data_IF_582265039646
#
_entry.id   IF_582265039646
#
_cell.length_a   1.000
_cell.length_b   1.000
_cell.length_c   1.000
_cell.angle_alpha   90.00
_cell.angle_beta   90.00
_cell.angle_gamma   90.00
#
_symmetry.space_group_name_H-M   'P 1'
#
loop_
_entity.id
_entity.type
_entity.pdbx_description
1 polymer ?
#
# COMPACT_ATOMS: atom_id res chain seq x y z
N UNK A 1 1.43 -12.50 11.19
CA UNK A 1 1.65 -12.28 12.92
C UNK A 1 2.83 -13.03 13.28
N UNK A 2 3.06 -14.72 12.79
CA UNK A 2 3.98 -14.97 13.29
C UNK A 2 5.90 -14.36 12.46
N UNK A 3 6.11 -14.29 11.46
CA UNK A 3 6.80 -13.70 10.89
C UNK A 3 7.77 -12.71 11.47
N UNK A 4 6.66 -11.84 12.01
CA UNK A 4 7.16 -10.21 12.72
C UNK A 4 7.82 -10.89 14.20
N UNK A 5 7.06 -11.85 14.84
CA UNK A 5 7.84 -12.38 16.60
C UNK A 5 8.66 -13.62 15.91
N UNK A 6 9.28 -13.88 14.67
CA UNK A 6 10.38 -14.89 14.44
C UNK A 6 11.37 -13.53 14.04
N UNK A 7 11.19 -12.32 13.66
CA UNK A 7 12.32 -11.42 13.00
C UNK A 7 12.64 -10.70 14.63
N UNK A 8 11.78 -10.08 15.19
CA UNK A 8 12.13 -9.95 16.50
C UNK A 8 13.00 -10.39 18.00
N UNK A 9 12.57 -12.09 17.60
CA UNK A 9 13.30 -12.62 18.43
C UNK A 9 14.65 -12.76 18.23
N UNK A 10 14.46 -13.04 16.85
CA UNK A 10 15.75 -13.08 15.83
C UNK A 10 16.88 -12.19 16.31
N UNK A 11 16.53 -10.78 16.01
CA UNK A 11 17.05 -9.86 16.70
C UNK A 11 17.62 -9.62 17.89
N UNK A 12 16.64 -9.97 18.76
CA UNK A 12 17.14 -9.71 19.87
C UNK A 12 18.06 -11.11 20.43
N UNK A 13 17.68 -12.17 20.34
CA UNK A 13 19.18 -13.38 20.05
C UNK A 13 20.32 -12.89 19.23
N UNK A 14 20.28 -12.29 18.30
CA UNK A 14 21.73 -11.87 17.39
C UNK A 14 22.64 -11.03 18.87
N UNK A 15 21.94 -9.80 19.40
CA UNK A 15 22.03 -9.07 19.88
C UNK A 15 23.05 -9.58 21.54
N UNK A 16 21.69 -10.08 21.99
CA UNK A 16 22.09 -10.54 23.24
C UNK A 16 23.11 -11.38 23.52
N UNK A 17 23.48 -12.22 22.05
CA UNK A 17 24.26 -13.43 22.10
C UNK A 17 23.71 -14.73 22.48
N UNK A 18 22.09 -15.10 22.27
CA UNK A 18 21.49 -15.75 22.95
C UNK A 18 21.68 -17.20 22.10
N UNK A 19 21.93 -18.03 22.21
CA UNK A 19 21.72 -19.47 21.40
C UNK A 19 20.64 -20.19 22.27
N UNK A 20 19.46 -19.90 22.34
CA UNK A 20 18.43 -20.58 22.55
C UNK A 20 17.79 -20.78 20.80
N UNK A 21 16.54 -22.14 20.80
CA UNK A 21 15.99 -21.74 19.79
C UNK A 21 14.52 -20.70 19.32
N UNK A 22 14.61 -20.31 18.66
CA UNK A 22 13.64 -18.83 18.20
C UNK A 22 12.23 -20.29 18.24
N UNK A 23 11.08 -19.85 19.10
CA UNK A 23 9.90 -20.94 18.78
C UNK A 23 8.63 -20.40 17.65
N UNK A 24 9.69 -19.34 17.04
CA UNK A 24 9.01 -18.60 16.05
C UNK A 24 9.71 -18.97 14.80
N UNK A 25 10.78 -19.47 14.62
CA UNK A 25 11.30 -20.19 13.44
C UNK A 25 10.49 -21.39 12.44
N UNK A 26 10.49 -20.52 11.54
CA UNK A 26 10.11 -21.50 10.50
C UNK A 26 10.53 -22.84 10.21
N UNK A 27 11.38 -22.90 8.95
CA UNK A 27 12.71 -23.87 8.79
C UNK A 27 12.99 -24.59 10.01
N UNK A 28 12.80 -25.47 10.00
CA UNK A 28 13.56 -26.15 10.71
C UNK A 28 12.98 -26.25 12.18
N UNK A 29 12.36 -25.99 12.35
CA UNK A 29 11.16 -26.03 13.66
C UNK A 29 9.56 -26.19 13.56
N UNK A 30 9.07 -25.07 12.83
CA UNK A 30 7.55 -25.46 13.02
C UNK A 30 7.04 -25.99 12.20
N UNK A 31 7.75 -25.84 10.09
CA UNK A 31 7.35 -27.01 9.46
C UNK A 31 7.60 -28.63 9.72
N UNK A 32 8.05 -29.29 10.91
CA UNK A 32 7.90 -30.19 11.08
C UNK A 32 6.78 -30.63 11.99
N UNK A 33 6.09 -29.51 12.49
CA UNK A 33 4.23 -30.07 13.22
C UNK A 33 3.44 -29.09 12.68
N UNK A 34 3.47 -28.18 11.57
CA UNK A 34 2.48 -27.28 11.23
C UNK A 34 2.36 -27.55 9.27
N UNK A 35 1.35 -27.65 8.75
CA UNK A 35 1.37 -27.74 7.67
C UNK A 35 1.95 -26.23 6.88
N UNK A 36 2.21 -26.38 5.52
CA UNK A 36 2.85 -25.16 5.21
C UNK A 36 2.15 -24.10 5.43
N UNK A 37 2.28 -22.48 5.58
CA UNK A 37 1.16 -21.55 5.59
C UNK A 37 0.25 -21.58 4.43
N UNK A 38 0.85 -21.74 3.11
CA UNK A 38 -0.02 -21.77 2.25
C UNK A 38 -0.94 -22.59 1.69
N UNK A 39 -1.20 -23.87 2.57
CA UNK A 39 -1.89 -24.85 3.04
C UNK A 39 -2.88 -24.73 3.91
N UNK A 40 -2.78 -23.78 4.56
CA UNK A 40 -3.91 -23.39 5.73
C UNK A 40 -4.40 -22.49 5.09
N UNK A 41 -3.85 -21.34 4.51
CA UNK A 41 -4.63 -20.15 4.24
C UNK A 41 -4.25 -19.98 2.86
N UNK A 42 -5.80 -20.42 2.02
CA UNK A 42 -5.69 -21.19 0.80
C UNK A 42 -6.10 -18.95 0.75
N UNK A 43 -5.08 -18.59 -0.54
CA UNK A 43 -4.91 -17.36 -0.77
C UNK A 43 -6.39 -17.11 -1.94
N UNK A 44 -7.47 -16.39 -1.81
CA UNK A 44 -8.34 -16.26 -2.42
C UNK A 44 -8.14 -14.99 -2.87
N UNK A 45 -7.94 -14.78 -4.48
CA UNK A 45 -7.73 -13.43 -4.98
C UNK A 45 -8.74 -12.50 -5.06
N UNK A 46 -8.83 -11.21 -5.30
CA UNK A 46 -9.92 -10.71 -5.46
C UNK A 46 -10.50 -10.74 -6.55
N UNK A 47 -11.77 -10.84 -7.02
CA UNK A 47 -12.04 -10.93 -8.57
C UNK A 47 -11.79 -8.80 -8.94
N UNK A 48 -11.21 -8.73 -10.05
CA UNK A 48 -10.93 -7.60 -10.57
C UNK A 48 -12.32 -7.25 -11.22
N UNK A 49 -12.73 -5.74 -11.12
CA UNK A 49 -13.88 -5.11 -12.23
C UNK A 49 -13.06 -5.30 -13.91
N UNK A 50 -14.38 -5.89 -14.58
CA UNK A 50 -13.88 -6.02 -16.10
C UNK A 50 -13.83 -4.86 -16.83
N UNK A 51 -12.73 -4.39 -17.49
CA UNK A 51 -12.41 -3.20 -17.79
C UNK A 51 -13.84 -2.57 -18.90
N UNK A 52 -14.59 -2.93 -19.25
CA UNK A 52 -15.80 -2.20 -19.87
C UNK A 52 -16.54 -1.60 -19.03
N UNK A 53 -16.94 -2.02 -17.68
CA UNK A 53 -17.91 -1.48 -16.66
C UNK A 53 -17.30 -0.26 -15.67
N UNK A 54 -15.62 0.14 -15.95
CA UNK A 54 -14.25 0.73 -15.36
C UNK A 54 -15.74 2.13 -15.83
N UNK A 55 -15.75 2.94 -16.85
CA UNK A 55 -16.40 3.64 -16.88
C UNK A 55 -17.92 4.09 -16.03
N UNK A 56 -18.36 3.30 -16.38
CA UNK A 56 -19.84 3.40 -15.70
C UNK A 56 -19.68 2.89 -13.97
N UNK A 57 -18.84 2.73 -13.67
CA UNK A 57 -18.25 2.61 -11.82
C UNK A 57 -17.56 3.80 -11.73
N UNK A 58 -16.88 4.55 -12.50
CA UNK A 58 -16.36 5.78 -12.38
C UNK A 58 -17.33 7.00 -11.95
N UNK A 59 -18.34 6.82 -13.30
CA UNK A 59 -19.45 7.36 -12.74
C UNK A 59 -19.92 7.41 -11.66
N UNK A 60 -20.29 6.19 -11.11
CA UNK A 60 -21.29 5.76 -10.04
C UNK A 60 -20.39 6.74 -8.82
N UNK A 61 -19.06 6.38 -8.57
CA UNK A 61 -17.87 6.59 -7.39
C UNK A 61 -17.63 8.05 -7.21
N UNK A 62 -17.50 9.08 -8.40
CA UNK A 62 -17.52 10.16 -7.91
C UNK A 62 -18.50 11.02 -7.80
N UNK A 63 -19.51 10.52 -7.58
CA UNK A 63 -21.53 10.64 -7.19
C UNK A 63 -21.15 10.70 -5.57
N UNK A 64 -20.59 9.83 -4.90
CA UNK A 64 -19.91 9.55 -3.66
C UNK A 64 -19.09 11.08 -3.00
N UNK A 65 -19.90 11.14 -2.05
CA UNK A 65 -19.40 12.23 -1.06
C UNK A 65 -18.29 11.73 -0.35
N UNK A 66 -16.95 12.92 -0.17
CA UNK A 66 -16.41 11.83 1.31
C UNK A 66 -14.57 11.69 0.41
N UNK A 67 -13.54 11.64 0.88
CA UNK A 67 -12.28 11.70 1.16
C UNK A 67 -11.84 10.04 0.15
N UNK A 68 -12.46 8.96 0.71
CA UNK A 68 -12.58 7.94 0.72
C UNK A 68 -12.71 7.50 -0.63
N UNK A 69 -13.73 8.39 -1.33
CA UNK A 69 -14.35 7.81 -2.54
C UNK A 69 -13.31 8.75 -3.65
N UNK A 70 -12.53 9.80 -3.48
CA UNK A 70 -12.33 10.62 -4.22
C UNK A 70 -10.23 9.89 -4.35
N UNK A 71 -10.00 9.61 -3.23
CA UNK A 71 -9.11 8.88 -3.03
C UNK A 71 -8.90 7.23 -3.99
N UNK A 72 -9.56 6.62 -4.09
CA UNK A 72 -10.26 5.43 -4.59
C UNK A 72 -10.01 5.43 -5.88
N UNK A 73 -10.96 7.27 -5.99
CA UNK A 73 -11.15 7.51 -8.10
C UNK A 73 -9.40 8.21 -8.58
N UNK A 74 -8.45 8.52 -7.19
CA UNK A 74 -7.15 8.96 -7.57
C UNK A 74 -6.27 7.85 -7.71
N UNK A 75 -6.41 6.55 -7.01
CA UNK A 75 -5.96 5.74 -6.72
C UNK A 75 -6.22 4.68 -8.28
N UNK A 76 -7.27 4.84 -9.11
CA UNK A 76 -7.93 4.45 -10.33
C UNK A 76 -7.08 4.77 -11.60
N UNK A 77 -6.77 6.61 -11.65
CA UNK A 77 -6.70 7.25 -12.50
C UNK A 77 -4.51 7.34 -12.41
N UNK A 78 -4.27 6.97 -11.25
CA UNK A 78 -2.71 7.11 -11.25
C UNK A 78 -2.37 5.65 -11.28
N UNK A 79 -3.17 4.51 -10.65
CA UNK A 79 -2.15 3.24 -10.73
C UNK A 79 -1.73 3.20 -9.27
N UNK A 80 -1.31 4.21 -8.65
CA UNK A 80 -0.79 3.93 -7.71
C UNK A 80 -0.79 2.70 -6.01
N UNK A 81 -0.14 2.63 -5.25
CA UNK A 81 -0.97 2.38 -4.27
C UNK A 81 -1.57 2.73 -3.56
N UNK A 82 -2.72 2.00 -3.01
CA UNK A 82 -3.71 2.82 -1.71
C UNK A 82 -2.85 3.39 -0.55
N UNK A 83 -1.61 2.67 0.30
CA UNK A 83 -0.69 3.27 1.02
C UNK A 83 -0.31 4.49 0.79
N UNK A 84 0.38 5.10 -1.15
CA UNK A 84 1.05 5.76 -1.43
C UNK A 84 0.03 7.10 -1.38
N UNK A 85 -1.02 6.56 -1.69
CA UNK A 85 -2.13 7.49 -2.43
C UNK A 85 -2.85 8.39 -0.62
N UNK A 86 -3.19 7.48 0.55
CA UNK A 86 -3.06 7.63 1.26
C UNK A 86 -2.24 8.51 2.77
N UNK A 87 -1.35 8.61 2.09
CA UNK A 87 -0.06 9.37 2.71
C UNK A 87 0.23 10.40 1.90
N UNK A 88 0.23 10.34 1.06
CA UNK A 88 0.39 11.93 0.00
C UNK A 88 0.13 12.80 0.70
N UNK A 89 1.43 13.97 0.15
CA UNK A 89 1.68 15.59 0.66
C UNK A 89 2.02 16.35 0.15
N UNK A 90 1.35 17.42 0.27
CA UNK A 90 1.19 18.69 -1.08
C UNK A 90 2.78 18.98 -1.30
N UNK A 91 3.83 18.62 -0.50
CA UNK A 91 5.44 18.49 -1.11
C UNK A 91 5.74 17.45 -2.06
N UNK A 92 5.00 16.74 -2.44
CA UNK A 92 5.51 15.21 -2.97
C UNK A 92 4.55 15.85 -4.55
N UNK A 93 3.78 17.52 -4.61
CA UNK A 93 2.92 17.54 -5.74
C UNK A 93 3.86 18.87 -6.54
N UNK A 94 4.12 18.53 -8.07
CA UNK A 94 4.57 19.38 -8.66
C UNK A 94 3.58 19.87 -9.51
N UNK A 95 2.28 20.92 -9.15
CA UNK A 95 1.06 21.15 -9.65
C UNK A 95 1.49 21.52 -11.20
N UNK A 96 2.84 22.32 -11.43
CA UNK A 96 3.12 23.21 -12.73
C UNK A 96 3.68 22.05 -13.70
N UNK A 97 4.53 21.25 -13.43
CA UNK A 97 4.42 20.02 -14.15
C UNK A 97 3.63 18.97 -14.25
N UNK A 98 2.47 19.26 -13.08
CA UNK A 98 1.81 18.08 -13.20
C UNK A 98 1.92 16.55 -12.98
N UNK A 99 3.03 16.57 -11.72
CA UNK A 99 3.55 15.35 -11.26
C UNK A 99 3.16 15.08 -9.64
N UNK A 100 3.19 13.84 -9.70
CA UNK A 100 3.31 13.46 -8.10
C UNK A 100 4.41 12.62 -7.84
N UNK A 101 5.52 12.56 -7.71
CA UNK A 101 6.64 12.32 -7.18
C UNK A 101 7.04 11.78 -5.24
N UNK A 102 6.96 10.25 -5.77
CA UNK A 102 6.66 9.57 -4.42
C UNK A 102 8.23 9.40 -3.98
N UNK A 103 8.45 9.90 -2.94
CA UNK A 103 10.32 9.88 -2.59
C UNK A 103 10.19 8.39 -2.23
N UNK A 104 11.44 7.55 -2.34
CA UNK A 104 12.21 6.22 -2.39
C UNK A 104 12.08 5.55 -1.21
N UNK A 105 11.72 6.68 0.32
CA UNK A 105 11.75 6.02 1.80
C UNK A 105 10.29 5.85 1.80
N UNK A 106 9.44 6.10 1.02
CA UNK A 106 8.18 5.47 1.49
C UNK A 106 8.18 4.00 0.33
N UNK A 107 8.52 4.29 -1.09
CA UNK A 107 8.58 2.73 -1.71
C UNK A 107 9.53 1.15 -1.04
N UNK A 108 8.67 0.54 -1.40
CA UNK A 108 9.30 -0.61 -1.18
C UNK A 108 10.29 -1.02 -2.02
N UNK A 109 10.94 -0.61 -3.08
CA UNK A 109 11.70 -0.52 -4.16
C UNK A 109 12.64 0.08 -3.42
N UNK A 110 12.71 0.64 -2.80
CA UNK A 110 14.33 2.26 -2.73
C UNK A 110 14.35 2.96 -3.67
N UNK A 111 13.34 3.64 -4.50
CA UNK A 111 13.44 4.39 -5.81
C UNK A 111 12.38 5.36 -5.87
N UNK A 112 12.87 6.52 -6.28
CA UNK A 112 11.76 7.52 -6.49
C UNK A 112 10.20 7.21 -7.41
N UNK A 113 9.10 7.20 -7.27
CA UNK A 113 8.08 7.18 -7.92
C UNK A 113 7.69 8.48 -8.24
N UNK A 114 7.74 8.86 -9.76
CA UNK A 114 6.74 9.99 -10.58
C UNK A 114 5.64 9.56 -11.38
N UNK A 115 4.67 9.90 -11.06
CA UNK A 115 3.62 9.66 -11.86
C UNK A 115 2.76 11.05 -12.12
N UNK A 116 2.15 10.60 -13.34
CA UNK A 116 1.93 11.90 -14.20
C UNK A 116 0.73 11.88 -13.83
N UNK A 117 0.06 13.34 -13.66
CA UNK A 117 -1.21 13.11 -13.14
C UNK A 117 -2.07 13.95 -14.47
N UNK A 118 -3.52 13.30 -15.04
CA UNK A 118 -3.93 14.25 -15.93
C UNK A 118 -5.43 15.22 -14.54
N UNK A 119 -5.99 16.22 -15.84
CA UNK A 119 -6.29 17.06 -15.14
C UNK A 119 -7.52 16.47 -14.77
N UNK A 120 -7.93 15.23 -14.56
CA UNK A 120 -9.02 14.30 -13.58
C UNK A 120 -8.57 14.32 -12.44
N UNK A 121 -6.98 13.84 -12.42
CA UNK A 121 -6.55 13.53 -11.57
C UNK A 121 -6.00 14.41 -10.32
N UNK A 122 -6.22 15.80 -10.72
CA UNK A 122 -5.76 17.17 -10.25
C UNK A 122 -7.39 17.82 -9.80
N UNK A 123 -7.97 17.33 -10.54
CA UNK A 123 -9.68 17.54 -9.92
C UNK A 123 -9.92 17.35 -8.66
N UNK A 124 -9.63 15.94 -8.69
CA UNK A 124 -9.89 15.01 -6.84
C UNK A 124 -9.00 15.41 -5.85
N UNK A 125 -8.14 16.53 -6.03
CA UNK A 125 -7.26 17.06 -5.07
C UNK A 125 -7.85 17.96 -4.17
N UNK A 126 -7.81 18.03 -2.88
CA UNK A 126 -8.85 18.87 -1.81
C UNK A 126 -8.45 20.33 -1.46
N UNK A 127 -8.79 21.18 -0.89
CA UNK A 127 -8.18 22.74 -1.46
C UNK A 127 -7.43 22.33 -0.57
N UNK A 128 -6.09 22.96 -1.10
CA UNK A 128 -4.87 23.17 0.09
C UNK A 128 -4.74 23.51 1.63
N UNK A 129 -5.61 24.03 2.25
CA UNK A 129 -6.81 24.49 3.18
C UNK A 129 -7.21 22.99 4.30
N UNK A 130 -7.93 22.28 3.30
CA UNK A 130 -8.05 21.22 4.22
C UNK A 130 -7.22 19.88 4.32
N UNK A 131 -6.00 19.97 4.34
CA UNK A 131 -4.66 19.33 3.82
C UNK A 131 -4.63 18.20 5.64
N UNK A 132 -5.29 18.68 6.15
CA UNK A 132 -5.39 17.55 7.71
C UNK A 132 -5.83 16.68 7.52
N UNK A 133 -6.32 15.95 6.06
CA UNK A 133 -7.00 14.74 6.38
C UNK A 133 -6.55 13.69 5.03
N UNK A 134 -5.44 14.09 4.62
CA UNK A 134 -4.56 13.06 3.68
C UNK A 134 -4.30 12.04 4.32
#
# INVERSE_FOLDING_TARGET
MRERIEKVIAAADAQAGRQRLNPARWKGNLDAMLPAPGKVAKVQHHAALAYKQLPAFMKTLLQREGLAARALAFTILTAARSGEVRGMTWGELDLGAKLWIVPASRMKSGREHRVPLTNEALALLPDAGDASDL
#
